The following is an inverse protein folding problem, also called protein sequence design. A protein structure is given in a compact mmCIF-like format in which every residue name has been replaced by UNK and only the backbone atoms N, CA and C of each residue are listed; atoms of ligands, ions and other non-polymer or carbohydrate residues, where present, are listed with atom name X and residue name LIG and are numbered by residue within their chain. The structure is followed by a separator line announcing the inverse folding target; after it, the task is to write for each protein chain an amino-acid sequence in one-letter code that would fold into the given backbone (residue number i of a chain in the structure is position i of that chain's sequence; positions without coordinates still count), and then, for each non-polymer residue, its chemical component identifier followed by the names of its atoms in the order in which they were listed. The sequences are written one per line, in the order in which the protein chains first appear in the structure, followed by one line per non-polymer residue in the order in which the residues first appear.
data_IF_005801761236
#
_entry.id   IF_005801761236
#
_cell.length_a   1.000
_cell.length_b   1.000
_cell.length_c   1.000
_cell.angle_alpha   90.00
_cell.angle_beta   90.00
_cell.angle_gamma   90.00
#
_symmetry.space_group_name_H-M   'P 1'
#
loop_
_entity.id
_entity.type
_entity.pdbx_description
1 polymer ?
#
# COMPACT_ATOMS: atom_id res chain seq x y z
N UNK A 1 -20.13 0.69 8.78
CA UNK A 1 -18.78 0.11 8.78
C UNK A 1 -18.96 0.11 6.75
N UNK A 2 -17.65 0.52 6.50
CA UNK A 2 -17.80 0.83 5.30
C UNK A 2 -16.60 -0.26 4.52
N UNK A 3 -16.91 -1.13 3.38
CA UNK A 3 -16.03 -1.97 3.00
C UNK A 3 -14.88 -1.16 2.24
N UNK A 4 -13.84 -1.79 1.76
CA UNK A 4 -12.23 -1.33 1.79
C UNK A 4 -11.73 -2.07 0.62
N UNK A 5 -11.60 -1.35 -0.39
CA UNK A 5 -11.36 -2.42 -1.60
C UNK A 5 -9.88 -1.98 -2.00
N UNK A 6 -9.17 -2.90 -1.94
CA UNK A 6 -8.00 -2.27 -2.99
C UNK A 6 -6.76 -3.72 -3.44
N UNK A 7 -5.52 -4.02 -3.94
CA UNK A 7 -5.32 -4.78 -4.84
C UNK A 7 -4.20 -5.45 -3.61
N UNK A 8 -3.68 -6.93 -4.23
CA UNK A 8 -2.55 -7.31 -3.81
C UNK A 8 -1.33 -6.31 -4.25
N UNK A 9 -0.56 -5.93 -3.62
CA UNK A 9 0.88 -4.81 -3.76
C UNK A 9 0.28 -3.77 -5.03
N UNK A 10 1.04 -3.52 -5.28
CA UNK A 10 1.20 -2.14 -6.47
C UNK A 10 1.12 -2.64 -8.12
N UNK A 11 -0.04 -2.85 -8.62
CA UNK A 11 0.07 -3.28 -10.14
C UNK A 11 0.20 -2.07 -11.37
N UNK A 12 0.80 -0.94 -10.70
CA UNK A 12 0.68 0.21 -10.82
C UNK A 12 1.87 1.21 -10.67
N UNK A 13 2.57 2.12 -10.94
CA UNK A 13 3.08 3.61 -10.63
C UNK A 13 2.27 3.73 -8.78
N UNK A 14 3.06 3.56 -8.19
CA UNK A 14 2.33 4.09 -6.76
C UNK A 14 1.42 5.29 -6.73
N UNK A 15 1.68 6.54 -7.27
CA UNK A 15 1.49 7.72 -6.89
C UNK A 15 -0.39 7.56 -8.14
N UNK A 16 0.02 6.94 -8.92
CA UNK A 16 -1.46 6.05 -10.03
C UNK A 16 -2.42 5.78 -8.53
N UNK A 17 -1.90 4.66 -7.88
CA UNK A 17 -2.88 3.31 -7.12
C UNK A 17 -3.38 4.08 -6.05
N UNK A 18 -2.35 5.37 -5.36
CA UNK A 18 -2.90 6.24 -4.01
C UNK A 18 -4.07 7.22 -4.58
N UNK A 19 -4.21 7.37 -5.85
CA UNK A 19 -5.59 8.41 -6.19
C UNK A 19 -6.89 7.39 -6.59
N UNK A 20 -6.33 6.30 -7.09
CA UNK A 20 -7.50 5.31 -7.02
C UNK A 20 -8.50 4.51 -5.19
N UNK A 21 -7.46 4.17 -4.94
CA UNK A 21 -7.04 2.92 -3.80
C UNK A 21 -6.61 4.09 -2.21
N UNK A 22 -7.47 3.46 -1.17
CA UNK A 22 -7.62 3.85 -0.09
C UNK A 22 -6.67 2.46 0.84
N UNK A 23 -6.37 1.66 0.47
CA UNK A 23 -5.99 0.33 1.19
C UNK A 23 -5.09 -0.49 -0.30
N UNK A 24 -4.11 -0.99 0.63
CA UNK A 24 -2.94 -1.89 0.03
C UNK A 24 -2.81 -2.94 0.61
N UNK A 25 -2.41 -4.36 0.09
CA UNK A 25 -1.98 -5.32 0.96
C UNK A 25 -0.27 -5.64 0.35
N UNK A 26 0.32 -5.63 1.34
CA UNK A 26 1.77 -5.65 0.99
C UNK A 26 2.05 -7.11 1.40
N UNK A 27 2.90 -8.09 0.05
CA UNK A 27 3.18 -8.93 0.27
C UNK A 27 4.73 -9.37 0.51
N UNK A 28 5.24 -8.37 0.02
CA UNK A 28 6.87 -8.25 0.34
C UNK A 28 7.31 -8.97 1.61
N UNK A 29 7.67 -10.47 2.30
CA UNK A 29 7.65 -11.27 2.52
C UNK A 29 7.15 -11.07 3.57
N UNK A 30 6.03 -11.97 3.71
CA UNK A 30 4.58 -12.53 4.44
C UNK A 30 5.33 -12.66 6.17
N UNK A 31 6.58 -12.35 6.41
CA UNK A 31 7.32 -13.37 7.35
C UNK A 31 8.07 -11.67 7.91
N UNK A 32 8.17 -10.66 7.39
CA UNK A 32 9.16 -9.70 7.54
C UNK A 32 8.27 -8.36 6.52
N UNK A 33 7.76 -7.68 7.25
CA UNK A 33 7.16 -6.49 6.56
C UNK A 33 8.61 -4.98 6.78
N UNK A 34 7.64 -4.75 5.43
CA UNK A 34 8.61 -3.53 5.40
C UNK A 34 8.90 -2.48 6.37
N UNK A 35 10.27 -2.36 6.25
CA UNK A 35 10.91 -1.47 7.51
C UNK A 35 10.23 -0.01 7.73
N UNK A 36 10.01 0.83 9.00
CA UNK A 36 8.91 1.19 9.53
C UNK A 36 9.12 2.67 8.25
N UNK A 37 10.36 2.95 8.29
CA UNK A 37 10.84 4.23 7.47
C UNK A 37 10.42 4.10 5.85
N UNK A 38 10.63 3.09 5.05
CA UNK A 38 9.40 2.65 4.21
C UNK A 38 7.88 2.76 4.33
N UNK A 39 7.40 2.43 5.04
CA UNK A 39 6.04 2.58 5.51
C UNK A 39 5.62 3.99 5.67
N UNK A 40 6.35 4.86 6.02
CA UNK A 40 5.86 6.34 6.49
C UNK A 40 6.25 6.89 5.27
N UNK A 41 7.39 6.74 4.31
CA UNK A 41 7.18 7.27 3.31
C UNK A 41 6.08 6.66 2.08
N UNK A 42 5.66 5.57 2.25
CA UNK A 42 4.35 5.22 1.96
C UNK A 42 3.30 5.91 1.89
N UNK A 43 3.04 6.31 3.39
CA UNK A 43 2.12 7.08 3.69
C UNK A 43 2.08 8.28 3.56
N UNK A 44 3.09 9.19 3.87
CA UNK A 44 3.52 10.75 2.82
C UNK A 44 3.04 10.47 1.83
N UNK A 45 2.98 9.79 0.39
CA UNK A 45 3.08 9.66 -0.85
C UNK A 45 1.56 9.69 -1.16
N UNK A 46 0.43 9.26 -0.02
CA UNK A 46 -0.70 8.47 -0.39
C UNK A 46 -1.60 9.16 0.32
#
# INVERSE_FOLDING_TARGET
MATKVGCCGFPRAKSIYFAQFKVVEIQQTFYKPPGIETAKKWRSQA
#
